data_IF_139454963329
#
_entry.id   IF_139454963329
#
_cell.length_a   1.000
_cell.length_b   1.000
_cell.length_c   1.000
_cell.angle_alpha   90.00
_cell.angle_beta   90.00
_cell.angle_gamma   90.00
#
_symmetry.space_group_name_H-M   'P 1'
#
loop_
_entity.id
_entity.type
_entity.pdbx_description
1 polymer ?
#
# COMPACT_ATOMS: atom_id res chain seq x y z
N UNK A 1 -69.64 -46.47 30.85
CA UNK A 1 -68.89 -45.05 30.95
C UNK A 1 -67.82 -45.01 31.37
N UNK A 2 -67.16 -45.47 30.28
CA UNK A 2 -65.82 -45.17 29.89
C UNK A 2 -64.83 -44.28 29.82
N UNK A 3 -63.60 -43.46 31.03
CA UNK A 3 -63.40 -42.17 30.78
C UNK A 3 -61.83 -42.76 30.26
N UNK A 4 -61.90 -41.64 29.02
CA UNK A 4 -60.06 -42.14 28.71
C UNK A 4 -59.40 -41.34 29.51
N UNK A 5 -58.71 -41.75 30.27
CA UNK A 5 -57.18 -40.63 30.69
C UNK A 5 -56.58 -40.68 29.70
N UNK A 6 -56.50 -39.51 29.08
CA UNK A 6 -55.38 -38.91 27.97
C UNK A 6 -53.79 -38.84 28.77
N UNK A 7 -53.17 -39.76 28.19
CA UNK A 7 -51.28 -39.97 28.26
C UNK A 7 -50.78 -38.75 28.24
N UNK A 8 -50.39 -38.13 29.11
CA UNK A 8 -49.51 -37.04 29.64
C UNK A 8 -47.97 -37.19 29.39
N UNK A 9 -48.11 -38.41 28.37
CA UNK A 9 -45.77 -38.41 27.99
C UNK A 9 -45.16 -37.53 26.91
N UNK A 10 -46.08 -37.23 26.82
CA UNK A 10 -45.78 -35.80 25.20
C UNK A 10 -44.58 -34.93 25.39
N UNK A 11 -45.02 -34.61 26.83
CA UNK A 11 -43.76 -32.97 27.72
C UNK A 11 -42.71 -33.47 27.93
N UNK A 12 -41.81 -34.80 27.63
CA UNK A 12 -40.59 -34.79 28.96
C UNK A 12 -39.42 -34.88 27.94
N UNK A 13 -39.47 -34.54 26.28
CA UNK A 13 -38.53 -34.83 25.53
C UNK A 13 -37.77 -33.86 25.00
N UNK A 14 -37.80 -32.64 25.74
CA UNK A 14 -37.63 -31.41 25.05
C UNK A 14 -36.35 -30.45 26.30
N UNK A 15 -35.47 -31.18 27.01
CA UNK A 15 -34.60 -30.33 27.55
C UNK A 15 -33.56 -31.47 28.19
N UNK A 16 -32.06 -31.31 27.36
CA UNK A 16 -31.01 -30.70 28.42
C UNK A 16 -30.18 -30.31 27.40
N UNK A 17 -30.53 -29.36 26.09
CA UNK A 17 -29.68 -29.47 25.27
C UNK A 17 -28.74 -27.65 24.83
N UNK A 18 -29.32 -26.91 25.99
CA UNK A 18 -29.42 -25.81 26.00
C UNK A 18 -28.66 -25.12 27.22
N UNK A 19 -28.16 -25.64 28.00
CA UNK A 19 -27.16 -25.23 29.00
C UNK A 19 -25.68 -25.68 28.58
N UNK A 20 -25.73 -26.90 27.33
CA UNK A 20 -24.35 -26.95 27.33
C UNK A 20 -23.73 -25.88 26.00
N UNK A 21 -24.91 -25.69 24.87
CA UNK A 21 -25.25 -24.71 24.01
C UNK A 21 -24.66 -23.33 24.54
N UNK A 22 -25.35 -22.90 25.41
CA UNK A 22 -25.43 -21.77 25.91
C UNK A 22 -23.45 -21.34 27.07
N UNK A 23 -23.38 -22.53 27.84
CA UNK A 23 -22.11 -22.45 28.04
C UNK A 23 -21.11 -22.31 27.13
N UNK A 24 -20.73 -23.26 26.28
CA UNK A 24 -19.55 -23.03 24.86
C UNK A 24 -20.23 -22.02 24.21
N UNK A 25 -20.91 -21.02 24.10
CA UNK A 25 -21.06 -19.90 23.93
C UNK A 25 -20.90 -18.55 24.51
N UNK A 26 -21.22 -18.97 25.92
CA UNK A 26 -20.28 -18.03 26.86
C UNK A 26 -18.78 -18.21 27.14
N UNK A 27 -18.34 -19.02 27.26
CA UNK A 27 -17.14 -19.57 27.67
C UNK A 27 -16.00 -19.25 25.90
N UNK A 28 -16.87 -19.58 25.02
CA UNK A 28 -16.07 -19.03 23.43
C UNK A 28 -16.28 -18.00 23.14
N UNK A 29 -17.68 -17.51 23.18
CA UNK A 29 -17.66 -16.10 23.49
C UNK A 29 -16.60 -15.37 23.92
N UNK A 30 -16.37 -15.26 25.20
CA UNK A 30 -14.91 -14.65 26.15
C UNK A 30 -13.93 -14.98 25.38
N UNK A 31 -13.32 -16.60 25.49
CA UNK A 31 -11.95 -16.87 24.77
C UNK A 31 -11.63 -16.31 23.30
N UNK A 32 -12.65 -16.16 21.92
CA UNK A 32 -12.67 -15.70 20.82
C UNK A 32 -12.09 -14.11 21.16
N UNK A 33 -13.31 -12.95 21.92
CA UNK A 33 -12.69 -11.81 22.14
C UNK A 33 -11.75 -11.94 22.74
N UNK A 34 -11.17 -12.52 23.97
CA UNK A 34 -9.64 -12.36 24.06
C UNK A 34 -8.88 -12.27 23.12
N UNK A 35 -9.01 -13.47 21.84
CA UNK A 35 -7.98 -13.18 21.26
C UNK A 35 -7.76 -12.16 20.33
N UNK A 36 -8.75 -11.45 19.62
CA UNK A 36 -9.55 -10.31 19.13
C UNK A 36 -8.86 -9.54 19.62
N UNK A 37 -8.68 -9.09 20.62
CA UNK A 37 -8.55 -7.75 21.59
C UNK A 37 -6.91 -8.07 21.29
N UNK A 38 -6.31 -8.90 21.15
CA UNK A 38 -4.65 -9.34 21.49
C UNK A 38 -4.26 -9.23 20.11
N UNK A 39 -4.52 -9.35 19.10
CA UNK A 39 -4.72 -9.36 17.74
C UNK A 39 -4.48 -7.66 17.17
N UNK A 40 -5.69 -7.36 17.71
CA UNK A 40 -6.37 -5.95 17.13
C UNK A 40 -4.74 -4.89 18.43
N UNK A 41 -4.42 -4.96 19.40
CA UNK A 41 -3.29 -4.50 19.98
C UNK A 41 -2.67 -4.70 19.12
N UNK A 42 -1.78 -5.92 18.81
CA UNK A 42 -0.81 -6.40 17.97
C UNK A 42 -1.01 -5.55 16.49
N UNK A 43 -2.02 -5.42 15.84
CA UNK A 43 -1.91 -4.85 14.73
C UNK A 43 -1.89 -3.40 14.71
N UNK A 44 -2.65 -2.60 15.81
CA UNK A 44 -2.51 -1.47 15.73
C UNK A 44 -0.88 -1.33 16.00
N UNK A 45 -0.07 -1.72 16.95
CA UNK A 45 1.54 -1.34 17.61
C UNK A 45 2.33 -1.92 16.32
N UNK A 46 2.21 -2.89 15.47
CA UNK A 46 2.72 -2.90 14.14
C UNK A 46 2.77 -1.83 13.58
N UNK A 47 1.45 -1.66 13.05
CA UNK A 47 1.13 -0.26 12.24
C UNK A 47 1.49 0.58 12.33
N UNK A 48 1.87 1.75 13.65
CA UNK A 48 2.13 2.45 13.87
C UNK A 48 3.40 2.87 13.84
N UNK A 49 4.70 1.21 14.65
CA UNK A 49 5.39 1.09 14.23
C UNK A 49 5.98 1.01 12.51
N UNK A 50 5.32 0.34 11.88
CA UNK A 50 5.82 0.15 10.52
C UNK A 50 5.68 1.72 10.01
N UNK A 51 4.65 2.54 9.54
CA UNK A 51 4.55 3.85 9.63
C UNK A 51 6.18 4.65 10.29
N UNK A 52 6.16 4.95 11.84
CA UNK A 52 7.50 5.30 11.75
C UNK A 52 8.57 4.71 11.18
N UNK A 53 9.17 3.44 10.82
CA UNK A 53 10.26 2.69 10.22
C UNK A 53 10.23 3.18 8.73
N UNK A 54 9.17 4.06 7.96
CA UNK A 54 9.10 4.65 7.21
C UNK A 54 9.43 5.95 6.91
N UNK A 55 8.53 6.63 7.96
CA UNK A 55 8.96 8.03 7.89
C UNK A 55 10.79 8.08 8.52
N UNK A 56 11.20 7.24 9.03
CA UNK A 56 12.75 7.18 9.69
C UNK A 56 13.94 7.32 8.33
N UNK A 57 13.21 6.06 7.91
CA UNK A 57 14.33 5.61 6.69
C UNK A 57 14.04 6.84 5.25
N UNK A 58 12.82 7.58 5.25
CA UNK A 58 12.65 8.64 4.18
C UNK A 58 13.35 9.92 4.82
N UNK A 59 13.66 10.43 6.22
CA UNK A 59 14.67 11.12 6.94
C UNK A 59 16.00 11.48 6.93
N UNK A 60 15.99 9.83 6.67
CA UNK A 60 17.60 9.65 6.51
C UNK A 60 17.96 9.90 5.18
N UNK A 61 17.95 9.86 4.37
CA UNK A 61 17.56 10.27 2.61
C UNK A 61 17.97 12.31 2.62
N UNK A 62 17.26 12.51 3.30
CA UNK A 62 17.31 14.46 3.43
C UNK A 62 17.34 14.75 2.33
N UNK A 63 15.87 14.22 1.36
CA UNK A 63 15.21 15.10 -0.18
C UNK A 63 14.65 15.84 0.47
N UNK A 64 14.21 17.05 -0.60
CA UNK A 64 12.99 17.85 -0.15
C UNK A 64 13.22 18.71 -1.52
N UNK A 65 11.71 18.55 -1.52
CA UNK A 65 10.73 19.01 -3.27
C UNK A 65 11.62 20.31 -3.70
N UNK A 66 12.08 20.52 -5.46
CA UNK A 66 12.34 21.12 -5.80
C UNK A 66 11.07 22.32 -5.61
N UNK A 67 11.37 24.06 -5.67
CA UNK A 67 10.54 25.18 -6.16
C UNK A 67 9.88 24.71 -7.07
N UNK A 68 10.23 24.07 -8.01
CA UNK A 68 9.46 23.55 -8.92
C UNK A 68 8.23 22.78 -9.08
N UNK A 69 8.51 21.87 -7.99
CA UNK A 69 7.24 20.61 -7.63
C UNK A 69 5.81 21.58 -7.06
N UNK A 70 5.37 21.93 -7.55
CA UNK A 70 3.96 22.48 -7.61
C UNK A 70 3.25 21.38 -9.25
N UNK A 71 1.97 21.43 -8.56
CA UNK A 71 0.82 20.92 -10.09
C UNK A 71 1.01 21.95 -11.16
N UNK A 72 0.82 23.57 -10.68
CA UNK A 72 0.63 24.25 -11.83
C UNK A 72 2.26 24.39 -12.70
N UNK A 73 3.50 24.03 -11.61
CA UNK A 73 4.51 24.95 -12.38
C UNK A 73 5.02 23.34 -12.93
N UNK A 74 4.60 22.27 -12.88
CA UNK A 74 5.27 20.81 -13.62
C UNK A 74 4.24 20.91 -14.55
N UNK A 75 3.06 21.12 -14.86
CA UNK A 75 2.10 21.08 -15.84
C UNK A 75 2.50 22.29 -16.71
N UNK A 76 3.03 23.42 -16.70
CA UNK A 76 3.83 24.31 -17.89
C UNK A 76 4.96 23.64 -18.31
N UNK A 77 6.17 23.39 -17.13
CA UNK A 77 7.26 22.12 -17.57
C UNK A 77 6.87 21.45 -18.57
N UNK A 78 6.08 20.39 -18.24
CA UNK A 78 5.72 19.50 -19.24
C UNK A 78 5.32 20.01 -20.66
N UNK A 79 4.27 21.05 -20.94
CA UNK A 79 4.17 21.24 -22.02
C UNK A 79 5.00 22.23 -22.70
N UNK A 80 5.97 22.96 -21.97
CA UNK A 80 7.06 23.70 -22.83
C UNK A 80 8.38 23.00 -22.95
N UNK A 81 8.24 21.75 -22.70
CA UNK A 81 8.90 20.35 -23.43
C UNK A 81 8.16 19.72 -24.14
N UNK A 82 7.43 19.89 -24.30
CA UNK A 82 6.29 19.08 -25.63
C UNK A 82 5.55 17.63 -25.38
N UNK A 83 5.76 17.50 -24.06
CA UNK A 83 5.22 16.18 -23.59
C UNK A 83 3.62 16.34 -23.45
N UNK A 84 2.70 15.75 -24.65
CA UNK A 84 1.76 15.47 -24.46
C UNK A 84 1.32 14.11 -24.18
N UNK A 85 0.32 14.52 -23.39
CA UNK A 85 -0.76 12.70 -22.61
C UNK A 85 0.52 12.55 -21.57
N UNK A 86 0.89 13.19 -21.10
CA UNK A 86 1.67 12.60 -19.37
C UNK A 86 0.27 11.95 -18.38
N UNK A 87 0.60 10.51 -18.01
CA UNK A 87 -0.34 9.86 -17.21
C UNK A 87 0.07 10.45 -15.79
N UNK A 88 -1.02 10.16 -15.02
CA UNK A 88 -0.72 10.69 -13.85
C UNK A 88 -0.13 11.75 -13.23
N UNK A 89 -0.42 13.14 -13.59
CA UNK A 89 0.06 14.42 -13.58
C UNK A 89 0.31 14.36 -12.26
N UNK A 90 1.12 15.10 -11.61
CA UNK A 90 1.42 15.23 -9.51
C UNK A 90 -0.33 16.36 -9.10
N UNK A 91 -0.58 15.89 -8.09
CA UNK A 91 -1.63 16.67 -7.78
C UNK A 91 -1.32 17.09 -5.95
N UNK A 92 -0.45 16.67 -5.83
CA UNK A 92 -0.26 17.03 -4.34
C UNK A 92 1.78 18.00 -4.31
N UNK A 93 1.12 19.58 -4.43
CA UNK A 93 2.31 20.35 -4.09
C UNK A 93 3.78 19.86 -3.00
N UNK A 94 4.67 19.68 -3.42
CA UNK A 94 6.03 19.15 -2.32
C UNK A 94 7.07 19.87 -2.72
N UNK A 95 6.87 21.09 -3.15
CA UNK A 95 8.15 22.14 -3.09
C UNK A 95 8.48 22.46 -1.90
N UNK A 96 9.78 22.35 -1.22
CA UNK A 96 10.40 22.77 -0.17
C UNK A 96 9.97 22.31 0.73
N UNK A 97 9.11 20.88 0.88
CA UNK A 97 8.72 19.83 1.57
C UNK A 97 10.00 19.05 1.98
N UNK A 98 10.24 18.61 3.13
CA UNK A 98 10.86 17.70 3.26
C UNK A 98 10.01 16.19 2.95
N UNK A 99 10.71 15.22 2.08
CA UNK A 99 10.11 13.98 1.95
C UNK A 99 10.34 12.90 3.03
N UNK A 100 9.61 12.79 3.77
CA UNK A 100 9.83 12.14 4.96
C UNK A 100 8.21 11.52 5.38
N UNK A 101 7.43 11.22 4.37
CA UNK A 101 6.01 10.47 4.44
C UNK A 101 6.01 10.02 3.46
N UNK A 102 5.23 8.64 3.67
CA UNK A 102 4.56 7.90 2.35
C UNK A 102 3.92 8.55 1.21
N UNK A 103 2.65 9.79 1.65
CA UNK A 103 2.25 10.53 0.67
C UNK A 103 2.84 11.62 -0.11
N UNK A 104 3.90 11.86 0.53
CA UNK A 104 4.87 12.81 -0.19
C UNK A 104 6.04 12.32 -0.65
N UNK A 105 6.48 10.39 -0.70
CA UNK A 105 7.26 9.86 -1.32
C UNK A 105 6.71 9.71 -2.77
N UNK A 106 5.41 9.06 -2.56
CA UNK A 106 4.92 8.85 -3.91
C UNK A 106 4.69 10.69 -4.62
N UNK A 107 4.12 11.69 -4.07
CA UNK A 107 3.88 12.78 -4.88
C UNK A 107 5.78 13.40 -5.72
N UNK A 108 6.39 12.95 -5.04
CA UNK A 108 7.89 13.27 -5.38
C UNK A 108 8.07 12.40 -6.55
N UNK A 109 7.88 10.79 -6.48
CA UNK A 109 8.27 10.22 -7.58
C UNK A 109 7.83 10.59 -8.84
N UNK A 110 6.40 11.29 -8.76
CA UNK A 110 5.39 11.34 -9.60
C UNK A 110 6.08 12.91 -10.49
N UNK A 111 6.90 13.92 -9.59
CA UNK A 111 7.53 14.91 -9.96
C UNK A 111 8.57 14.41 -10.86
N UNK A 112 9.71 13.61 -10.34
CA UNK A 112 10.74 13.00 -11.28
C UNK A 112 10.49 12.26 -12.04
N UNK A 113 9.56 11.45 -12.14
CA UNK A 113 9.25 10.43 -13.53
C UNK A 113 8.63 11.56 -14.66
N UNK A 114 8.25 13.17 -14.67
CA UNK A 114 8.35 14.53 -15.53
C UNK A 114 9.12 14.88 -15.84
N UNK A 115 10.48 14.93 -14.96
CA UNK A 115 11.73 15.52 -14.61
C UNK A 115 12.82 14.23 -16.04
N UNK A 116 12.36 13.28 -15.79
CA UNK A 116 13.09 11.85 -16.57
C UNK A 116 12.96 12.27 -17.88
N UNK A 117 11.13 11.92 -18.26
CA UNK A 117 10.49 12.57 -19.71
C UNK A 117 11.50 13.67 -20.48
N UNK A 118 11.36 15.14 -19.79
CA UNK A 118 11.44 16.44 -20.08
C UNK A 118 13.64 15.59 -20.26
N UNK A 119 14.10 15.17 -19.54
CA UNK A 119 15.66 15.06 -19.57
C UNK A 119 15.93 14.00 -20.72
N UNK A 120 14.87 13.25 -21.15
CA UNK A 120 14.69 12.35 -22.29
C UNK A 120 14.35 12.43 -23.80
N UNK A 121 13.54 13.35 -23.24
CA UNK A 121 12.73 13.95 -24.80
C UNK A 121 11.52 13.60 -25.16
N UNK A 122 10.59 13.17 -23.68
CA UNK A 122 9.34 12.64 -23.71
C UNK A 122 9.62 11.03 -24.13
N UNK A 123 11.21 10.58 -24.00
CA UNK A 123 10.74 8.79 -24.84
C UNK A 123 11.50 8.12 -23.33
N UNK A 124 11.02 6.91 -23.14
CA UNK A 124 10.97 5.84 -22.04
C UNK A 124 12.54 4.96 -22.27
N UNK A 125 12.83 4.54 -21.43
CA UNK A 125 13.38 2.99 -21.27
C UNK A 125 13.63 2.26 -22.48
N UNK A 126 12.62 2.12 -22.82
CA UNK A 126 12.92 0.79 -23.95
C UNK A 126 12.52 1.11 -25.12
N UNK A 127 12.33 3.04 -25.22
CA UNK A 127 11.98 3.67 -26.35
C UNK A 127 13.88 4.03 -26.87
N UNK A 128 14.45 3.60 -26.00
CA UNK A 128 16.20 4.57 -26.07
C UNK A 128 17.09 3.44 -26.60
N UNK A 129 17.88 3.36 -27.06
CA UNK A 129 19.04 2.28 -27.12
C UNK A 129 20.12 2.31 -26.48
N UNK A 130 20.91 1.17 -26.51
CA UNK A 130 21.74 0.99 -25.09
C UNK A 130 23.10 1.96 -24.86
N UNK A 131 23.15 2.04 -26.47
CA UNK A 131 24.35 3.20 -26.46
C UNK A 131 24.26 4.21 -26.97
N UNK A 132 25.14 5.19 -26.82
CA UNK A 132 25.31 6.38 -28.06
C UNK A 132 25.54 5.91 -29.23
N UNK A 133 24.20 6.71 -30.09
CA UNK A 133 25.24 6.19 -32.06
C UNK A 133 26.28 6.82 -32.17
N UNK A 134 27.03 6.45 -32.81
CA UNK A 134 28.08 7.54 -33.83
C UNK A 134 27.28 8.52 -34.36
N UNK A 135 27.92 9.60 -34.84
CA UNK A 135 27.53 10.42 -36.53
C UNK A 135 27.32 9.60 -37.67
N UNK A 136 26.50 10.08 -38.40
CA UNK A 136 25.67 9.25 -39.26
C UNK A 136 25.26 7.87 -39.26
N UNK A 137 24.77 7.39 -38.70
CA UNK A 137 24.19 5.93 -37.93
C UNK A 137 22.70 5.91 -38.93
N UNK A 138 22.66 5.22 -39.83
CA UNK A 138 21.39 4.58 -40.47
C UNK A 138 20.35 5.20 -39.51
N UNK A 139 19.38 5.58 -39.95
CA UNK A 139 18.19 5.42 -39.44
C UNK A 139 17.58 4.55 -38.80
N UNK A 140 17.44 3.26 -39.87
CA UNK A 140 17.38 1.98 -39.49
C UNK A 140 18.11 1.20 -38.45
N UNK A 141 19.02 1.91 -37.81
CA UNK A 141 20.00 1.34 -36.76
C UNK A 141 19.75 2.00 -35.44
N UNK A 142 18.97 3.27 -35.42
CA UNK A 142 18.89 4.51 -34.28
C UNK A 142 17.06 3.46 -33.84
N UNK A 143 17.26 3.76 -32.35
CA UNK A 143 15.95 3.79 -31.81
C UNK A 143 15.21 4.37 -31.77
N UNK A 144 13.80 4.80 -31.73
CA UNK A 144 12.84 5.78 -31.90
C UNK A 144 13.41 7.32 -30.42
N UNK A 145 13.89 7.04 -29.63
CA UNK A 145 14.38 7.57 -28.47
C UNK A 145 15.72 8.44 -28.48
N UNK A 146 16.66 7.86 -29.79
CA UNK A 146 17.73 8.03 -29.80
C UNK A 146 18.65 6.92 -29.27
N UNK A 147 20.12 7.09 -29.89
CA UNK A 147 20.72 5.82 -29.51
C UNK A 147 20.60 4.67 -30.74
N UNK A 148 21.49 3.58 -30.03
CA UNK A 148 20.94 2.14 -31.07
C UNK A 148 21.52 1.21 -30.13
N UNK A 149 21.02 0.04 -30.42
CA UNK A 149 20.69 -1.41 -29.89
C UNK A 149 22.74 -1.85 -30.37
N UNK A 150 23.01 -1.58 -31.49
CA UNK A 150 24.07 -2.57 -32.45
C UNK A 150 25.50 -2.19 -32.47
N UNK A 151 26.16 -2.49 -31.26
CA UNK A 151 27.91 -2.06 -30.71
C UNK A 151 28.39 -1.24 -32.43
N UNK A 152 28.17 -2.29 -33.54
CA UNK A 152 28.84 -1.44 -34.49
C UNK A 152 28.72 -0.01 -34.64
N UNK A 153 27.84 0.23 -34.17
CA UNK A 153 26.77 1.75 -34.56
C UNK A 153 27.02 2.37 -33.21
N UNK A 154 27.42 2.06 -32.63
CA UNK A 154 27.75 3.00 -31.07
C UNK A 154 29.21 3.76 -31.04
N UNK A 155 29.06 4.73 -30.41
CA UNK A 155 30.12 5.89 -30.58
C UNK A 155 31.54 4.90 -29.09
N UNK A 156 32.33 4.98 -29.73
CA UNK A 156 33.64 4.03 -28.62
C UNK A 156 34.34 5.10 -27.96
N UNK A 157 34.69 5.02 -26.52
CA UNK A 157 35.38 5.74 -25.93
C UNK A 157 36.67 5.87 -26.47
N UNK A 158 37.14 6.42 -26.71
CA UNK A 158 38.66 6.18 -27.32
C UNK A 158 39.81 5.76 -25.93
N UNK A 159 39.65 5.95 -24.32
CA UNK A 159 40.37 5.42 -23.43
C UNK A 159 39.86 3.91 -23.25
N UNK A 160 39.13 3.96 -23.00
CA UNK A 160 38.39 2.53 -22.90
C UNK A 160 38.20 1.78 -23.92
N UNK A 161 38.20 1.82 -24.85
CA UNK A 161 37.69 1.20 -26.23
C UNK A 161 36.25 0.38 -26.08
N UNK A 162 35.41 0.70 -25.34
CA UNK A 162 34.08 -0.02 -25.07
C UNK A 162 32.96 1.33 -25.54
N UNK A 163 31.71 0.74 -25.77
CA UNK A 163 30.45 1.48 -26.53
C UNK A 163 30.30 2.59 -25.47
N UNK A 164 30.34 3.54 -25.75
CA UNK A 164 29.53 4.57 -24.89
C UNK A 164 27.93 4.47 -24.35
N UNK A 165 27.90 4.21 -23.35
CA UNK A 165 26.55 4.11 -22.78
C UNK A 165 25.70 5.57 -22.89
N UNK A 166 24.13 5.07 -23.43
CA UNK A 166 23.25 5.91 -23.57
C UNK A 166 22.96 7.12 -22.49
N UNK A 167 23.49 7.89 -22.17
CA UNK A 167 23.11 9.00 -20.76
C UNK A 167 21.49 9.05 -20.50
N UNK A 168 20.88 9.25 -21.77
CA UNK A 168 19.39 9.13 -21.53
C UNK A 168 18.77 7.82 -20.92
N UNK A 169 18.95 6.94 -21.47
CA UNK A 169 18.81 5.72 -21.12
C UNK A 169 19.09 5.13 -19.38
N UNK A 170 20.38 5.78 -18.80
CA UNK A 170 20.70 5.76 -17.64
C UNK A 170 20.06 6.72 -16.20
N UNK A 171 19.59 7.76 -17.13
CA UNK A 171 18.69 8.48 -16.56
C UNK A 171 18.06 7.72 -16.00
N UNK A 172 16.49 7.11 -16.69
CA UNK A 172 15.46 6.48 -16.52
C UNK A 172 15.87 4.96 -15.82
N UNK A 173 17.04 4.20 -15.50
CA UNK A 173 17.26 3.42 -14.80
C UNK A 173 17.60 3.79 -13.53
N UNK A 174 17.91 5.33 -13.12
CA UNK A 174 18.29 6.10 -11.93
C UNK A 174 16.58 6.40 -11.29
N UNK A 175 16.20 6.80 -12.74
CA UNK A 175 14.65 7.39 -11.99
C UNK A 175 13.99 6.16 -11.71
N UNK A 176 14.06 5.31 -12.48
CA UNK A 176 12.94 3.75 -11.98
C UNK A 176 13.50 3.09 -10.34
N UNK A 177 14.45 3.58 -10.06
CA UNK A 177 15.16 2.70 -9.11
C UNK A 177 14.62 3.88 -7.95
N UNK A 178 14.91 4.99 -7.83
CA UNK A 178 14.31 6.17 -6.91
C UNK A 178 13.08 6.00 -6.98
N UNK A 179 12.07 6.06 -7.96
CA UNK A 179 10.40 5.91 -7.87
C UNK A 179 10.15 4.75 -7.11
N UNK A 180 10.26 4.01 -7.62
CA UNK A 180 10.11 2.05 -6.93
C UNK A 180 10.49 2.09 -5.49
N UNK A 181 11.71 2.61 -5.21
CA UNK A 181 11.37 2.80 -3.48
C UNK A 181 10.84 4.05 -2.88
N UNK A 182 10.33 4.94 -3.57
CA UNK A 182 9.75 6.05 -3.11
C UNK A 182 8.33 5.55 -2.99
N UNK A 183 7.56 4.79 -3.96
CA UNK A 183 6.32 4.06 -4.20
C UNK A 183 5.95 3.05 -3.25
N UNK A 184 7.21 2.08 -2.98
CA UNK A 184 7.45 1.10 -1.80
C UNK A 184 7.05 2.06 -0.74
N UNK A 185 8.11 2.72 -0.24
CA UNK A 185 8.04 3.49 1.07
C UNK A 185 6.44 4.14 1.29
N UNK A 186 5.21 4.55 0.25
CA UNK A 186 4.39 4.87 0.28
C UNK A 186 3.25 3.25 0.69
N UNK A 187 3.46 2.83 -0.37
CA UNK A 187 3.02 1.16 -0.29
C UNK A 187 3.25 0.74 1.29
N UNK A 188 4.07 0.41 2.12
CA UNK A 188 4.72 0.13 3.09
C UNK A 188 3.58 1.11 4.44
N UNK A 189 3.91 2.55 3.76
CA UNK A 189 3.10 2.99 5.19
C UNK A 189 1.45 3.17 4.79
N UNK A 190 1.28 2.71 3.76
CA UNK A 190 -0.49 2.39 3.31
C UNK A 190 -0.50 0.90 3.90
N UNK A 191 0.38 0.14 4.13
CA UNK A 191 0.12 -0.96 4.75
C UNK A 191 -0.07 -1.16 6.59
N UNK A 192 0.47 -0.09 6.78
CA UNK A 192 0.94 0.27 8.52
C UNK A 192 -0.36 0.52 8.33
N UNK A 193 -1.30 1.72 7.68
CA UNK A 193 -2.07 2.32 8.17
C UNK A 193 -3.38 1.34 8.42
N UNK A 194 -3.16 0.28 7.58
CA UNK A 194 -4.60 -0.30 7.05
C UNK A 194 -4.19 -1.62 8.46
N UNK A 195 -3.04 -2.01 8.71
CA UNK A 195 -2.78 -2.83 10.02
C UNK A 195 -3.49 -1.81 11.16
N UNK A 196 -3.68 -0.69 11.31
CA UNK A 196 -4.07 0.13 12.46
C UNK A 196 -5.68 -0.01 12.09
N UNK A 197 -6.26 0.11 10.91
CA UNK A 197 -7.86 0.29 11.35
C UNK A 197 -8.21 -1.41 11.14
N UNK A 198 -7.96 -1.97 11.10
CA UNK A 198 -8.14 -3.37 11.28
C UNK A 198 -8.09 -3.60 12.47
N UNK A 199 -6.65 -3.99 13.45
CA UNK A 199 -6.78 -3.50 14.64
C UNK A 199 -7.59 -2.90 15.69
N UNK A 200 -8.01 -1.81 15.20
CA UNK A 200 -9.38 -1.14 15.54
C UNK A 200 -10.63 -2.13 15.86
N UNK A 201 -11.21 -2.25 14.42
CA UNK A 201 -12.16 -3.07 13.85
C UNK A 201 -11.73 -4.54 14.97
N UNK A 202 -10.58 -5.17 14.98
CA UNK A 202 -10.51 -6.47 15.77
C UNK A 202 -10.49 -6.32 17.45
N UNK A 203 -10.19 -5.18 17.84
CA UNK A 203 -10.42 -4.74 18.84
C UNK A 203 -11.82 -4.39 19.01
N UNK A 204 -12.61 -3.75 19.23
CA UNK A 204 -13.69 -3.10 19.46
C UNK A 204 -14.64 -4.45 18.59
N UNK A 205 -14.52 -5.64 18.14
CA UNK A 205 -15.25 -6.78 18.30
C UNK A 205 -14.99 -7.73 19.27
N UNK A 206 -13.47 -7.64 19.49
CA UNK A 206 -13.47 -8.53 20.60
C UNK A 206 -13.89 -7.66 21.71
N UNK A 207 -13.84 -6.71 22.18
CA UNK A 207 -14.84 -6.18 23.34
C UNK A 207 -16.02 -6.44 23.14
N UNK A 208 -16.69 -6.48 22.35
CA UNK A 208 -18.19 -6.75 21.73
C UNK A 208 -18.14 -8.15 22.50
N UNK A 209 -17.62 -8.88 21.58
CA UNK A 209 -17.93 -10.10 22.62
C UNK A 209 -17.45 -10.86 23.50
N UNK A 210 -16.34 -10.07 24.25
CA UNK A 210 -16.38 -10.16 25.49
C UNK A 210 -17.57 -9.74 26.79
N UNK A 211 -18.34 -8.76 26.18
CA UNK A 211 -19.64 -7.75 26.98
C UNK A 211 -20.46 -8.76 26.79
N UNK A 212 -20.98 -9.31 25.33
CA UNK A 212 -22.13 -10.40 25.49
C UNK A 212 -21.95 -11.55 25.85
N UNK A 213 -20.69 -11.92 26.58
CA UNK A 213 -20.14 -13.68 26.90
C UNK A 213 -20.62 -13.01 28.79
N UNK A 214 -20.25 -11.73 29.04
CA UNK A 214 -21.09 -11.49 30.13
C UNK A 214 -22.39 -11.25 30.45
N UNK A 215 -22.86 -10.08 29.50
CA UNK A 215 -24.27 -10.27 29.67
C UNK A 215 -25.07 -11.38 29.50
N UNK A 216 -24.67 -12.29 28.76
CA UNK A 216 -25.41 -13.82 28.87
C UNK A 216 -24.95 -14.36 30.48
N UNK A 217 -24.11 -14.26 30.72
CA UNK A 217 -23.92 -14.93 32.00
C UNK A 217 -24.37 -14.51 33.57
N UNK A 218 -24.86 -12.93 33.24
CA UNK A 218 -25.47 -12.33 34.29
C UNK A 218 -27.00 -12.47 33.97
N UNK A 219 -27.68 -13.18 33.10
CA UNK A 219 -29.07 -12.93 33.40
C UNK A 219 -29.02 -13.94 34.70
N UNK A 220 -30.10 -13.03 35.21
CA UNK A 220 -30.83 -14.20 36.74
C UNK A 220 -31.61 -14.98 35.66
N UNK A 221 -31.78 -16.36 36.77
CA UNK A 221 -32.44 -17.55 36.47
C UNK A 221 -34.06 -16.96 37.03
N UNK A 222 -34.64 -16.84 35.75
CA UNK A 222 -36.42 -16.46 36.07
C UNK A 222 -37.04 -17.20 36.89
N UNK A 223 -37.28 -16.37 38.18
CA UNK A 223 -37.97 -17.30 39.15
C UNK A 223 -39.43 -18.09 38.24
N UNK A 224 -39.39 -19.53 38.77
CA UNK A 224 -40.62 -20.11 38.41
C UNK A 224 -41.42 -19.92 39.34
N UNK A 225 -41.94 -19.11 39.28
CA UNK A 225 -43.51 -18.82 40.22
C UNK A 225 -44.53 -20.33 40.20
N UNK A 226 -44.49 -20.66 41.37
CA UNK A 226 -44.94 -21.68 41.43
C UNK A 226 -46.67 -21.07 41.72
N UNK A 227 -47.73 -21.48 40.80
CA UNK A 227 -49.03 -21.11 41.23
C UNK A 227 -49.94 -22.43 40.65
#
# INVERSE_FOLDING_TARGET
MSTITADNRVTQLVRPRSNLLRKVFEWGGFGAGMILVAFGVVAIVMGFSGRSTVADSLKQEKIVGGADMTPALIAKEAKDAGLTNVANMPTVAVAGKAINTGPRARAFASYMRIHALEASGGFTYAQMGRFTAKPNTPKAQLAVGGGTDNPQFALIDAPSKQPVANGARNLWVTETALTTALNTSYMADRLGLFGIVVGIALLLSGIGFIVLAFAALHRPKAATSLL
#
